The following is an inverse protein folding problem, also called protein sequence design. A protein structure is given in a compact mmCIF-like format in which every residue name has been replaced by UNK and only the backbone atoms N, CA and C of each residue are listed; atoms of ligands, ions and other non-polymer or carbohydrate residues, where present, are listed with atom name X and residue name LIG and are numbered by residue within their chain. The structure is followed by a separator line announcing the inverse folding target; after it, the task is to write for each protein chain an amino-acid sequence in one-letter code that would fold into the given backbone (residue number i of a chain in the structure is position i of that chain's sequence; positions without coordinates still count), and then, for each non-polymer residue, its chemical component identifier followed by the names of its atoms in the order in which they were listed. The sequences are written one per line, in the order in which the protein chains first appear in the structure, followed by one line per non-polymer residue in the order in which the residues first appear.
data_IF_355350995812
#
_entry.id   IF_355350995812
#
_cell.length_a   1.000
_cell.length_b   1.000
_cell.length_c   1.000
_cell.angle_alpha   90.00
_cell.angle_beta   90.00
_cell.angle_gamma   90.00
#
_symmetry.space_group_name_H-M   'P 1'
#
loop_
_entity.id
_entity.type
_entity.pdbx_description
1 polymer ?
#
# COMPACT_ATOMS: atom_id res chain seq x y z
N UNK A 1 -30.36 -30.73 20.37
CA UNK A 1 -29.84 -30.18 18.34
C UNK A 1 -29.51 -28.55 18.42
N UNK A 2 -30.16 -27.81 19.32
CA UNK A 2 -29.78 -26.15 18.97
C UNK A 2 -28.68 -26.05 19.52
N UNK A 3 -28.13 -26.33 20.70
CA UNK A 3 -26.87 -26.14 21.13
C UNK A 3 -25.70 -26.40 20.67
N UNK A 4 -25.89 -27.97 20.07
CA UNK A 4 -24.77 -28.21 19.34
C UNK A 4 -24.62 -27.29 17.44
N UNK A 5 -25.32 -27.33 17.34
CA UNK A 5 -25.44 -26.44 15.97
C UNK A 5 -24.86 -24.94 16.34
N UNK A 6 -24.89 -24.33 17.53
CA UNK A 6 -23.77 -23.20 17.91
C UNK A 6 -22.66 -23.51 18.22
N UNK A 7 -22.44 -24.09 18.86
CA UNK A 7 -20.85 -24.86 19.30
C UNK A 7 -20.06 -25.29 17.53
N UNK A 8 -20.58 -26.08 16.70
CA UNK A 8 -20.22 -26.43 15.59
C UNK A 8 -20.14 -25.07 14.88
N UNK A 9 -21.17 -23.95 14.89
CA UNK A 9 -20.66 -22.97 14.05
C UNK A 9 -19.60 -21.90 14.61
N UNK A 10 -19.59 -22.03 16.05
CA UNK A 10 -18.43 -21.65 17.03
C UNK A 10 -17.44 -22.00 16.88
N UNK A 11 -17.04 -23.26 16.66
CA UNK A 11 -15.72 -23.96 16.42
C UNK A 11 -15.51 -23.81 14.89
N UNK A 12 -16.43 -23.90 13.67
CA UNK A 12 -16.37 -23.01 12.71
C UNK A 12 -15.97 -21.47 12.39
N UNK A 13 -16.49 -21.06 13.10
CA UNK A 13 -15.89 -19.40 13.36
C UNK A 13 -14.12 -19.36 13.85
N UNK A 14 -14.21 -20.20 14.80
CA UNK A 14 -12.73 -19.92 15.16
C UNK A 14 -11.75 -20.86 14.54
N UNK A 15 -12.23 -22.12 14.33
CA UNK A 15 -11.69 -22.46 12.78
C UNK A 15 -11.31 -21.70 11.78
N UNK A 16 -12.20 -20.94 11.20
CA UNK A 16 -12.08 -19.87 10.07
C UNK A 16 -11.25 -19.10 9.99
N UNK A 17 -11.01 -18.41 11.55
CA UNK A 17 -10.13 -17.08 11.32
C UNK A 17 -8.29 -17.73 11.87
N UNK A 18 -8.33 -19.19 11.86
CA UNK A 18 -6.96 -20.01 11.62
C UNK A 18 -6.12 -19.98 10.21
N UNK A 19 -6.44 -19.11 9.44
CA UNK A 19 -6.80 -18.99 8.11
C UNK A 19 -5.12 -18.30 7.84
N UNK A 20 -4.06 -18.42 8.01
CA UNK A 20 -2.96 -17.77 7.41
C UNK A 20 -2.51 -16.71 8.39
N UNK A 21 -1.65 -17.33 9.19
CA UNK A 21 -0.39 -16.42 9.90
C UNK A 21 0.79 -16.41 9.13
N UNK A 22 0.60 -16.64 7.43
CA UNK A 22 1.85 -15.91 6.94
C UNK A 22 1.56 -14.92 5.87
N UNK A 23 1.74 -14.12 6.50
CA UNK A 23 1.79 -12.62 5.40
C UNK A 23 3.47 -12.49 4.85
N UNK A 24 3.66 -13.70 3.89
CA UNK A 24 4.66 -13.49 3.51
C UNK A 24 4.62 -13.69 1.93
N UNK A 25 4.69 -13.23 1.36
CA UNK A 25 4.29 -13.63 -0.27
C UNK A 25 5.26 -12.49 -1.88
N UNK A 26 5.18 -12.68 -2.92
CA UNK A 26 5.87 -12.78 -3.99
C UNK A 26 5.18 -12.26 -4.85
N UNK A 27 5.22 -11.32 -6.30
CA UNK A 27 4.90 -11.54 -7.08
C UNK A 27 5.77 -11.88 -8.18
N UNK A 28 5.18 -13.68 -8.21
CA UNK A 28 5.88 -14.60 -9.30
C UNK A 28 7.16 -15.07 -8.45
N UNK A 29 7.55 -16.02 -9.23
CA UNK A 29 8.98 -16.46 -8.54
C UNK A 29 10.59 -15.78 -8.51
N UNK A 30 10.52 -14.89 -8.90
CA UNK A 30 11.63 -13.52 -9.48
C UNK A 30 11.24 -12.83 -8.41
N UNK A 31 10.19 -12.31 -7.92
CA UNK A 31 9.83 -11.07 -7.50
C UNK A 31 10.63 -11.05 -5.74
N UNK A 32 10.78 -9.38 -5.87
CA UNK A 32 10.60 -9.10 -3.82
C UNK A 32 10.10 -10.12 -3.29
N UNK A 33 11.10 -10.47 -2.00
CA UNK A 33 9.96 -10.95 -0.75
C UNK A 33 8.78 -9.95 -0.38
N UNK A 34 7.53 -10.49 0.33
CA UNK A 34 6.98 -9.15 0.41
C UNK A 34 6.22 -9.44 1.72
N UNK A 35 6.66 -9.07 2.41
CA UNK A 35 6.72 -9.08 4.13
C UNK A 35 6.15 -7.30 4.62
N UNK A 36 5.37 -7.72 5.68
CA UNK A 36 5.24 -6.06 6.57
C UNK A 36 6.11 -5.08 6.17
N UNK A 37 5.95 -4.44 6.25
CA UNK A 37 4.83 -3.40 6.17
C UNK A 37 4.11 -3.80 4.87
N UNK A 38 4.68 -4.13 4.04
CA UNK A 38 4.13 -3.94 2.22
C UNK A 38 3.34 -5.22 2.52
N UNK A 39 2.40 -5.32 1.78
CA UNK A 39 1.33 -6.79 1.02
C UNK A 39 0.34 -6.53 0.19
N UNK A 40 0.49 -7.35 -0.45
CA UNK A 40 -0.29 -7.65 -1.87
C UNK A 40 -1.42 -7.56 -1.12
N UNK A 41 -2.00 -6.64 -2.13
CA UNK A 41 -3.56 -6.03 -2.34
C UNK A 41 -4.30 -7.26 -2.78
N UNK A 42 -5.39 -7.26 -1.97
CA UNK A 42 -6.79 -8.40 -2.64
C UNK A 42 -6.02 -9.92 -2.42
N UNK A 43 -4.67 -10.52 -2.28
CA UNK A 43 -4.06 -11.59 -1.97
C UNK A 43 -4.28 -11.57 -0.35
N UNK A 44 -3.56 -10.89 -0.10
CA UNK A 44 -3.27 -10.85 1.71
C UNK A 44 -4.32 -10.27 2.85
N UNK A 45 -4.29 -11.01 3.63
CA UNK A 45 -5.48 -10.21 4.39
C UNK A 45 -4.78 -8.45 4.72
N UNK A 46 -5.45 -7.66 5.55
CA UNK A 46 -5.08 -6.68 5.97
C UNK A 46 -4.41 -6.40 6.61
N UNK A 47 -4.23 -7.52 7.88
CA UNK A 47 -3.56 -7.45 9.00
C UNK A 47 -1.55 -7.52 8.96
N UNK A 48 -1.68 -7.94 7.61
CA UNK A 48 -0.46 -8.54 6.88
C UNK A 48 0.38 -7.32 6.60
N UNK A 49 -0.07 -5.81 6.27
CA UNK A 49 0.00 -4.95 5.85
C UNK A 49 -0.04 -3.56 6.94
N UNK A 50 0.55 -2.22 6.81
CA UNK A 50 0.27 -1.23 7.37
C UNK A 50 -0.27 -0.60 5.63
N UNK A 51 -1.66 0.09 6.45
CA UNK A 51 -2.59 1.56 5.53
C UNK A 51 -1.94 1.99 5.07
N UNK A 52 -1.69 1.95 3.07
CA UNK A 52 -0.39 2.87 2.48
C UNK A 52 0.66 1.96 1.95
N UNK A 53 0.78 1.13 2.13
CA UNK A 53 2.04 0.24 1.69
C UNK A 53 1.52 -1.17 0.89
N UNK A 54 0.46 -0.81 -0.15
CA UNK A 54 -0.86 -1.66 -0.76
C UNK A 54 0.77 -1.65 -1.86
N UNK A 55 0.62 -3.18 -2.10
CA UNK A 55 1.57 -3.46 -3.64
C UNK A 55 0.51 -4.41 -4.45
N UNK A 56 0.48 -4.37 -5.80
CA UNK A 56 -0.32 -4.97 -6.29
C UNK A 56 0.62 -6.00 -7.63
N UNK A 57 0.28 -7.04 -7.94
CA UNK A 57 0.93 -8.06 -8.89
C UNK A 57 0.60 -7.60 -10.58
N UNK A 58 1.28 -7.14 -11.42
CA UNK A 58 0.38 -7.24 -12.74
C UNK A 58 0.89 -7.91 -13.81
N UNK A 59 0.21 -8.76 -14.44
CA UNK A 59 -0.31 -9.91 -15.30
C UNK A 59 1.06 -10.19 -15.56
N UNK A 60 2.09 -9.55 -15.90
CA UNK A 60 3.20 -10.64 -15.71
C UNK A 60 3.99 -11.30 -15.01
N UNK A 61 3.43 -10.55 -13.67
CA UNK A 61 4.00 -10.96 -12.48
C UNK A 61 4.84 -10.19 -11.63
N UNK A 62 4.92 -8.82 -12.83
CA UNK A 62 5.81 -7.36 -11.91
C UNK A 62 4.99 -7.00 -10.31
N UNK A 63 5.75 -6.77 -9.79
CA UNK A 63 5.35 -6.19 -8.17
C UNK A 63 5.29 -4.29 -8.60
N UNK A 64 3.94 -4.19 -8.42
CA UNK A 64 3.96 -2.75 -8.79
C UNK A 64 3.83 -1.76 -7.35
N UNK A 65 4.00 -0.56 -6.91
CA UNK A 65 3.60 0.69 -6.08
C UNK A 65 3.04 1.56 -6.81
N UNK A 66 1.56 1.74 -6.28
CA UNK A 66 0.69 2.79 -6.48
C UNK A 66 1.51 4.08 -5.69
N UNK A 67 1.46 4.86 -5.84
CA UNK A 67 1.39 6.56 -5.24
C UNK A 67 -0.12 6.68 -4.90
N UNK A 68 0.17 7.80 -4.05
CA UNK A 68 -1.70 8.15 -3.90
C UNK A 68 -1.60 9.58 -4.96
N UNK A 69 -0.31 9.90 -5.87
CA UNK A 69 -0.76 10.90 -7.03
C UNK A 69 -1.04 10.08 -8.14
N UNK A 70 -1.34 8.95 -8.08
CA UNK A 70 -1.90 8.22 -9.12
C UNK A 70 -0.20 7.63 -10.07
N UNK A 71 0.74 7.99 -9.58
CA UNK A 71 2.11 7.33 -10.22
C UNK A 71 2.14 5.51 -9.80
N UNK A 72 1.91 5.23 -11.06
CA UNK A 72 2.67 3.35 -10.71
C UNK A 72 4.15 3.29 -11.21
N UNK A 73 4.68 2.96 -10.27
CA UNK A 73 6.15 2.42 -10.12
C UNK A 73 6.36 1.06 -10.34
N UNK A 74 7.45 0.09 -10.89
CA UNK A 74 7.85 -1.23 -10.99
C UNK A 74 8.21 -0.98 -9.61
N UNK A 75 8.25 -2.15 -8.84
CA UNK A 75 9.28 -2.56 -7.64
C UNK A 75 10.65 -3.78 -7.99
N UNK A 76 11.88 -3.40 -7.90
CA UNK A 76 12.71 -4.20 -8.48
C UNK A 76 13.00 -5.17 -7.19
N UNK A 77 13.20 -4.22 -5.72
CA UNK A 77 13.96 -4.74 -4.74
C UNK A 77 13.37 -3.97 -3.26
N UNK A 78 13.02 -4.77 -2.19
CA UNK A 78 12.76 -3.99 -1.09
C UNK A 78 13.52 -4.27 -0.13
N UNK A 79 14.44 -3.27 0.31
CA UNK A 79 15.56 -3.36 1.26
C UNK A 79 14.69 -2.88 2.75
N UNK A 80 14.46 -3.93 3.26
CA UNK A 80 13.81 -4.00 4.81
C UNK A 80 14.88 -3.76 5.69
N UNK A 81 15.85 -3.60 5.63
CA UNK A 81 17.19 -3.45 6.72
C UNK A 81 17.67 -1.83 6.72
N UNK A 82 17.31 -1.21 5.61
CA UNK A 82 17.25 0.53 5.40
C UNK A 82 16.42 0.73 5.14
N UNK A 83 15.40 0.27 5.27
CA UNK A 83 14.10 0.83 4.56
C UNK A 83 13.78 1.42 3.52
N UNK A 84 14.54 0.80 2.14
CA UNK A 84 14.60 0.98 0.97
C UNK A 84 14.01 0.49 -0.11
N UNK A 85 13.24 1.33 -0.80
CA UNK A 85 12.39 0.62 -2.05
C UNK A 85 13.30 1.10 -3.15
N UNK A 86 13.75 -0.01 -4.19
CA UNK A 86 14.04 0.72 -5.42
C UNK A 86 13.31 -0.02 -6.59
N UNK A 87 13.21 1.28 -7.37
CA UNK A 87 11.72 0.52 -8.36
C UNK A 87 12.35 1.60 -9.65
N UNK A 88 11.19 1.13 -10.81
CA UNK A 88 11.89 1.74 -12.19
C UNK A 88 10.30 2.39 -12.49
N UNK A 89 10.09 3.15 -13.29
CA UNK A 89 9.11 3.62 -14.25
C UNK A 89 9.17 2.11 -15.48
N UNK A 90 7.76 1.83 -15.58
CA UNK A 90 7.39 0.41 -16.26
C UNK A 90 7.66 0.98 -17.87
N UNK A 91 7.78 2.26 -17.76
CA UNK A 91 7.65 3.00 -19.52
C UNK A 91 9.62 3.65 -19.58
N UNK A 92 10.41 3.05 -18.51
CA UNK A 92 11.41 3.99 -18.17
C UNK A 92 11.61 5.07 -18.38
N UNK A 93 10.77 5.74 -18.72
CA UNK A 93 11.19 7.47 -18.43
C UNK A 93 10.12 8.68 -17.50
N UNK A 94 10.65 8.39 -15.91
CA UNK A 94 10.77 9.42 -15.16
C UNK A 94 9.84 10.68 -15.24
N UNK A 95 10.45 11.31 -16.26
CA UNK A 95 9.87 12.89 -16.95
C UNK A 95 8.75 12.96 -17.17
N UNK A 96 8.00 11.77 -17.99
CA UNK A 96 6.85 11.89 -18.41
C UNK A 96 5.78 11.30 -16.91
N UNK A 97 6.09 10.86 -16.32
CA UNK A 97 5.13 10.57 -15.02
C UNK A 97 5.05 11.83 -14.02
N UNK A 98 5.23 12.87 -14.30
CA UNK A 98 4.64 14.32 -13.50
C UNK A 98 4.79 13.90 -12.51
N UNK A 99 5.78 13.42 -11.43
CA UNK A 99 6.26 13.16 -10.12
C UNK A 99 5.96 14.17 -9.18
N UNK A 100 4.65 14.60 -8.88
CA UNK A 100 4.42 15.79 -8.14
C UNK A 100 4.71 15.62 -6.40
N UNK A 101 6.19 16.01 -6.24
CA UNK A 101 7.14 15.28 -4.52
C UNK A 101 6.42 15.92 -3.46
N UNK A 102 5.21 16.23 -3.70
CA UNK A 102 3.93 16.16 -2.34
C UNK A 102 3.80 14.95 -1.92
N UNK A 103 4.87 13.87 -1.68
CA UNK A 103 5.36 12.96 -0.51
C UNK A 103 4.71 13.53 0.72
N UNK A 104 4.43 15.03 1.10
CA UNK A 104 4.26 15.16 2.50
C UNK A 104 3.24 14.85 3.01
N UNK A 105 2.35 13.88 2.55
CA UNK A 105 1.32 12.94 2.93
C UNK A 105 1.46 11.51 3.42
N UNK A 106 2.40 11.11 2.34
CA UNK A 106 2.56 9.72 1.91
C UNK A 106 3.70 9.02 2.79
N UNK A 107 3.96 7.45 2.92
CA UNK A 107 4.78 6.80 3.75
C UNK A 107 6.47 7.23 3.12
N UNK A 108 6.35 7.26 2.00
CA UNK A 108 7.72 7.23 1.14
C UNK A 108 8.02 8.54 1.14
N UNK A 109 9.39 8.76 0.99
CA UNK A 109 10.34 9.83 0.95
C UNK A 109 11.38 9.45 -0.52
N UNK A 110 11.60 9.75 -1.19
CA UNK A 110 12.90 9.53 -2.64
C UNK A 110 14.36 9.99 -1.92
N UNK A 111 15.17 9.05 -1.74
CA UNK A 111 16.51 9.28 -1.23
C UNK A 111 17.37 9.55 -2.47
N UNK A 112 18.25 10.92 -2.85
CA UNK A 112 19.07 11.47 -3.45
C UNK A 112 20.28 10.38 -3.08
N UNK A 113 21.42 10.10 -3.56
CA UNK A 113 22.92 9.65 -3.85
C UNK A 113 23.28 10.80 -3.32
N UNK A 114 24.27 10.67 -2.09
CA UNK A 114 25.07 11.83 -1.58
C UNK A 114 25.70 12.86 -2.36
N UNK A 115 25.21 13.99 -2.52
CA UNK A 115 25.63 15.00 -3.13
C UNK A 115 24.44 15.40 -4.22
N UNK A 116 23.91 14.86 -4.65
CA UNK A 116 22.53 14.82 -5.72
C UNK A 116 21.59 16.04 -5.05
N UNK A 117 21.64 17.29 -5.52
CA UNK A 117 20.48 18.25 -5.12
C UNK A 117 19.16 17.53 -6.10
N UNK A 118 18.22 18.30 -5.24
CA UNK A 118 16.38 18.03 -6.56
C UNK A 118 16.26 19.28 -6.93
N UNK A 119 16.37 19.24 -8.31
CA UNK A 119 16.25 20.59 -8.71
C UNK A 119 14.46 20.92 -9.65
N UNK A 120 14.18 22.39 -9.88
CA UNK A 120 13.31 21.89 -10.70
C UNK A 120 13.81 23.05 -12.30
N UNK A 121 12.97 22.08 -12.86
CA UNK A 121 12.83 22.27 -14.62
C UNK A 121 11.86 22.77 -15.61
N UNK A 122 12.26 23.31 -16.36
CA UNK A 122 11.03 23.47 -17.43
C UNK A 122 11.59 22.96 -18.61
N UNK A 123 10.53 22.38 -19.14
CA UNK A 123 10.49 21.11 -20.76
C UNK A 123 10.42 22.41 -21.99
N UNK A 124 10.63 22.15 -22.64
CA UNK A 124 10.46 22.85 -24.07
C UNK A 124 10.91 21.53 -24.97
N UNK A 125 9.80 21.77 -26.26
CA UNK A 125 9.52 21.08 -27.53
C UNK A 125 10.31 21.81 -28.42
N UNK A 126 11.24 21.15 -28.78
CA UNK A 126 11.90 21.77 -30.48
C UNK A 126 12.03 20.75 -31.44
N UNK A 127 12.08 21.32 -32.51
CA UNK A 127 12.65 20.69 -34.00
C UNK A 127 13.64 20.08 -33.78
N UNK A 128 13.61 18.94 -34.53
CA UNK A 128 14.89 17.63 -33.88
C UNK A 128 16.25 18.07 -35.18
N UNK A 129 15.60 18.79 -36.00
CA UNK A 129 16.66 19.23 -37.47
C UNK A 129 17.43 20.56 -37.14
N UNK A 130 17.28 21.39 -35.86
CA UNK A 130 18.18 22.88 -35.60
C UNK A 130 18.97 22.11 -34.61
N UNK A 131 20.30 23.08 -35.03
CA UNK A 131 21.96 22.75 -34.09
C UNK A 131 21.08 23.63 -33.24
N UNK A 132 21.45 22.66 -31.80
CA UNK A 132 21.02 23.27 -30.22
C UNK A 132 22.44 23.62 -29.59
N UNK A 133 22.87 24.60 -28.80
CA UNK A 133 23.65 24.73 -27.30
C UNK A 133 23.99 23.02 -26.91
N UNK A 134 25.36 22.48 -26.93
CA UNK A 134 25.77 21.74 -26.38
C UNK A 134 25.56 21.22 -24.30
N UNK A 135 24.78 22.53 -24.10
CA UNK A 135 24.29 22.82 -22.66
C UNK A 135 23.06 22.58 -22.34
N UNK A 136 21.70 22.32 -23.58
CA UNK A 136 20.86 21.90 -23.14
C UNK A 136 20.83 20.55 -22.72
N UNK A 137 20.53 20.46 -21.90
CA UNK A 137 19.63 19.00 -21.29
C UNK A 137 18.66 17.87 -22.30
N UNK A 138 18.77 17.80 -23.45
CA UNK A 138 18.19 16.57 -23.98
C UNK A 138 17.44 15.39 -23.39
N UNK A 139 16.34 15.22 -23.07
CA UNK A 139 15.68 14.01 -22.79
C UNK A 139 15.29 13.11 -23.48
N UNK A 140 16.06 11.86 -23.49
CA UNK A 140 16.12 11.25 -24.15
C UNK A 140 14.54 10.25 -24.86
N UNK A 141 14.07 9.93 -23.61
CA UNK A 141 12.73 9.21 -23.68
C UNK A 141 11.34 10.00 -24.10
N UNK A 142 11.32 11.41 -24.28
CA UNK A 142 10.34 12.27 -24.51
C UNK A 142 10.37 12.65 -26.09
N UNK A 143 11.93 12.34 -26.66
CA UNK A 143 11.60 13.12 -27.84
C UNK A 143 11.04 12.00 -29.38
N UNK A 144 10.53 12.56 -29.69
CA UNK A 144 9.96 11.54 -31.41
C UNK A 144 10.10 11.89 -32.33
N UNK A 145 9.49 11.49 -33.52
CA UNK A 145 9.76 11.97 -34.88
C UNK A 145 9.67 13.26 -35.27
N UNK A 146 10.67 14.01 -35.18
CA UNK A 146 11.15 15.87 -35.44
C UNK A 146 11.04 16.24 -34.18
N UNK A 147 11.02 15.95 -33.53
CA UNK A 147 10.95 16.70 -31.94
C UNK A 147 11.56 16.39 -30.92
N UNK A 148 12.76 16.98 -30.30
CA UNK A 148 13.66 16.92 -28.99
C UNK A 148 13.06 17.73 -28.29
N UNK A 149 13.11 16.80 -27.05
CA UNK A 149 12.48 17.55 -25.52
C UNK A 149 13.96 17.80 -24.72
N UNK A 150 13.86 19.55 -24.27
CA UNK A 150 15.28 19.64 -23.31
C UNK A 150 14.36 20.35 -22.23
N UNK A 151 15.34 19.86 -21.38
CA UNK A 151 15.01 20.51 -20.07
C UNK A 151 15.97 21.94 -19.14
N UNK A 152 15.50 22.73 -19.18
CA UNK A 152 16.29 23.74 -18.94
C UNK A 152 15.78 23.96 -16.98
N UNK A 153 17.29 24.12 -16.17
CA UNK A 153 16.98 24.44 -15.03
C UNK A 153 16.36 26.04 -14.25
N UNK A 154 15.13 25.59 -13.68
CA UNK A 154 14.68 27.36 -13.49
C UNK A 154 15.37 28.56 -12.79
N UNK A 155 16.84 27.99 -12.77
CA UNK A 155 17.61 29.42 -12.46
C UNK A 155 18.38 30.09 -13.75
N UNK A 156 18.48 29.06 -14.93
CA UNK A 156 18.95 28.57 -16.20
C UNK A 156 18.33 30.21 -17.14
N UNK A 157 19.22 30.54 -17.75
CA UNK A 157 18.60 31.48 -18.91
C UNK A 157 18.43 30.36 -20.41
N UNK A 158 17.21 30.99 -20.63
CA UNK A 158 16.43 29.98 -21.79
C UNK A 158 17.78 30.09 -23.50
N UNK A 159 17.94 31.48 -23.35
CA UNK A 159 19.06 32.10 -24.39
C UNK A 159 20.41 31.09 -24.48
N UNK A 160 20.48 30.63 -23.10
CA UNK A 160 22.20 29.98 -23.08
C UNK A 160 22.07 28.51 -23.77
N UNK A 161 20.67 28.21 -23.62
CA UNK A 161 20.63 26.84 -24.41
C UNK A 161 19.98 26.95 -25.69
N UNK A 162 19.74 28.12 -26.34
CA UNK A 162 19.42 28.44 -27.77
C UNK A 162 17.87 27.71 -28.06
N UNK A 163 16.98 27.70 -26.77
CA UNK A 163 15.63 27.23 -26.74
C UNK A 163 14.83 28.28 -26.99
N UNK A 164 15.10 29.70 -27.38
CA UNK A 164 14.09 30.51 -27.65
C UNK A 164 13.42 30.29 -29.11
N UNK A 165 13.76 29.36 -30.07
CA UNK A 165 12.48 28.72 -30.97
C UNK A 165 12.15 27.96 -30.43
N UNK A 166 12.03 27.18 -29.04
CA UNK A 166 11.08 26.18 -28.37
C UNK A 166 9.74 26.62 -28.13
N UNK A 167 8.94 25.41 -28.24
CA UNK A 167 7.70 25.76 -27.78
C UNK A 167 8.01 25.23 -26.13
N UNK A 168 7.46 25.82 -24.97
CA UNK A 168 7.68 25.35 -23.78
C UNK A 168 6.35 25.12 -23.70
N UNK A 169 6.53 23.85 -23.30
CA UNK A 169 5.64 21.87 -22.66
C UNK A 169 5.49 22.18 -20.93
N UNK A 170 5.52 22.32 -20.12
CA UNK A 170 5.32 21.93 -18.46
C UNK A 170 6.48 22.25 -17.86
N UNK A 171 6.21 22.28 -16.44
CA UNK A 171 7.44 22.04 -15.51
C UNK A 171 7.41 20.85 -14.78
N UNK A 172 8.56 20.35 -14.08
CA UNK A 172 8.60 18.78 -12.81
C UNK A 172 9.55 19.49 -12.11
N UNK A 173 9.05 19.20 -11.35
CA UNK A 173 9.50 19.53 -9.89
C UNK A 173 10.27 18.68 -9.07
N UNK A 174 11.42 19.01 -8.72
CA UNK A 174 12.50 18.22 -7.66
C UNK A 174 13.09 17.16 -8.41
N UNK A 175 13.40 16.95 -9.52
CA UNK A 175 13.95 15.81 -10.23
C UNK A 175 15.64 15.75 -9.96
N UNK A 176 16.44 14.67 -9.75
CA UNK A 176 17.72 14.46 -9.96
C UNK A 176 18.23 14.90 -11.43
N UNK A 177 19.32 15.21 -12.05
CA UNK A 177 20.18 14.96 -13.25
C UNK A 177 19.65 13.41 -13.57
N UNK A 178 20.03 12.70 -12.68
CA UNK A 178 20.14 11.29 -13.44
C UNK A 178 18.76 10.75 -13.62
N UNK A 179 17.63 10.96 -12.91
CA UNK A 179 16.35 10.93 -13.28
C UNK A 179 15.60 11.39 -14.12
N UNK A 180 16.21 12.44 -15.12
CA UNK A 180 16.08 13.23 -16.25
C UNK A 180 16.57 12.48 -17.35
N UNK A 181 17.95 12.47 -17.52
CA UNK A 181 19.02 12.00 -18.24
C UNK A 181 19.08 10.11 -18.23
N UNK A 182 19.43 9.59 -17.49
CA UNK A 182 19.04 8.48 -17.37
C UNK A 182 18.12 7.56 -18.10
N UNK A 183 18.23 6.58 -19.18
CA UNK A 183 17.14 5.55 -19.00
C UNK A 183 17.67 4.24 -18.80
N UNK A 184 15.93 4.20 -17.83
CA UNK A 184 16.22 2.99 -16.99
C UNK A 184 16.78 3.52 -15.43
N UNK A 185 16.71 5.10 -15.45
CA UNK A 185 17.22 5.40 -14.08
C UNK A 185 16.40 4.41 -12.70
N UNK A 186 17.26 3.99 -11.47
CA UNK A 186 16.58 2.95 -10.72
C UNK A 186 16.43 4.34 -8.94
N UNK A 187 15.11 4.61 -8.96
CA UNK A 187 14.91 5.09 -8.33
C UNK A 187 15.01 4.74 -6.54
N UNK A 188 15.33 5.40 -5.92
CA UNK A 188 15.25 5.09 -4.06
C UNK A 188 14.66 5.49 -3.15
N UNK A 189 13.81 5.13 -2.43
CA UNK A 189 12.60 5.36 -1.96
C UNK A 189 12.50 4.78 -0.96
N UNK A 190 12.66 5.61 0.16
CA UNK A 190 13.01 5.30 1.70
C UNK A 190 11.07 5.13 2.01
N UNK A 191 10.95 4.35 3.37
CA UNK A 191 9.70 4.28 4.04
C UNK A 191 9.75 4.43 5.32
N UNK A 192 8.49 5.50 5.94
CA UNK A 192 8.77 5.15 7.28
C UNK A 192 7.26 4.93 7.53
N UNK A 193 7.28 4.53 9.40
CA UNK A 193 5.85 3.89 9.43
C UNK A 193 5.73 4.62 10.85
N UNK A 194 4.81 5.98 10.82
CA UNK A 194 4.53 7.15 11.76
C UNK A 194 3.72 6.27 12.93
N UNK A 195 3.71 4.84 12.89
CA UNK A 195 2.78 4.39 14.51
C UNK A 195 4.35 3.40 15.29
N UNK A 196 4.85 2.82 14.23
CA UNK A 196 6.10 2.11 14.97
C UNK A 196 7.37 2.77 14.93
N UNK A 197 7.89 2.41 15.89
CA UNK A 197 9.54 3.10 16.37
C UNK A 197 10.52 2.18 15.43
N UNK A 198 12.06 1.82 16.13
CA UNK A 198 12.44 1.10 14.76
C UNK A 198 13.16 -0.38 14.21
N UNK A 199 12.20 -0.74 15.21
CA UNK A 199 11.77 -2.42 15.04
C UNK A 199 10.50 -2.79 14.56
N UNK A 200 10.51 -3.82 13.20
CA UNK A 200 9.40 -4.29 12.69
C UNK A 200 8.82 -5.13 13.83
N UNK A 201 8.98 -6.33 14.90
CA UNK A 201 8.57 -6.88 15.47
C UNK A 201 7.70 -6.15 16.65
N UNK A 202 8.10 -4.89 16.74
CA UNK A 202 7.06 -3.92 17.88
C UNK A 202 5.61 -3.65 16.80
N UNK A 203 5.93 -3.30 15.52
CA UNK A 203 4.93 -3.15 14.63
C UNK A 203 3.51 -4.13 14.49
N UNK A 204 4.42 -5.76 14.23
CA UNK A 204 3.75 -6.80 13.93
C UNK A 204 2.69 -7.16 15.27
N UNK A 205 3.54 -6.26 17.02
CA UNK A 205 2.70 -6.40 18.13
C UNK A 205 1.75 -5.48 18.08
N UNK A 206 1.67 -4.66 17.57
CA UNK A 206 1.05 -3.28 17.84
C UNK A 206 -0.52 -3.97 17.01
N UNK A 207 -0.30 -3.98 15.57
CA UNK A 207 -1.38 -4.43 14.79
C UNK A 207 -1.91 -6.12 15.11
N UNK A 208 -1.04 -6.98 16.34
CA UNK A 208 -1.76 -8.20 16.38
C UNK A 208 -3.02 -7.59 17.70
N UNK A 209 -2.39 -6.94 18.47
CA UNK A 209 -2.97 -6.61 19.71
C UNK A 209 -4.06 -5.61 19.21
N UNK A 210 -4.53 -4.62 17.94
CA UNK A 210 -5.53 -3.72 17.37
C UNK A 210 -6.77 -4.98 16.86
N UNK A 211 -6.07 -6.08 15.97
CA UNK A 211 -6.75 -7.11 15.70
C UNK A 211 -7.29 -8.04 16.77
N UNK A 212 -6.58 -8.33 17.92
CA UNK A 212 -7.08 -8.76 18.87
C UNK A 212 -7.78 -8.47 19.80
N UNK A 213 -7.95 -7.06 19.72
CA UNK A 213 -9.08 -6.10 20.59
C UNK A 213 -9.97 -6.30 19.55
N UNK A 214 -10.05 -5.77 18.34
CA UNK A 214 -11.74 -5.77 17.69
C UNK A 214 -12.35 -6.65 17.22
N UNK A 215 -11.79 -8.03 16.90
CA UNK A 215 -11.90 -10.09 18.07
C UNK A 215 -12.62 -10.07 18.64
N UNK A 216 -11.98 -9.11 19.77
CA UNK A 216 -12.50 -9.53 21.39
C UNK A 216 -14.14 -8.34 20.98
N UNK A 217 -13.80 -7.48 20.96
CA UNK A 217 -15.36 -6.58 20.98
C UNK A 217 -16.21 -7.52 19.71
N UNK A 218 -16.46 -7.86 18.69
CA UNK A 218 -17.33 -8.92 17.66
C UNK A 218 -17.80 -9.62 18.58
N UNK A 219 -16.63 -10.74 18.99
CA UNK A 219 -17.32 -11.83 20.06
C UNK A 219 -17.76 -11.52 20.96
N UNK A 220 -17.73 -10.56 21.97
CA UNK A 220 -18.77 -9.77 22.50
C UNK A 220 -20.02 -9.25 22.39
N UNK A 221 -20.29 -9.00 21.06
CA UNK A 221 -21.36 -8.13 20.65
C UNK A 221 -21.89 -9.39 20.22
N UNK A 222 -21.12 -10.38 19.67
CA UNK A 222 -22.07 -11.77 19.15
C UNK A 222 -22.69 -12.62 20.51
N UNK A 223 -21.56 -12.88 20.91
CA UNK A 223 -21.80 -13.38 22.02
C UNK A 223 -22.66 -13.58 22.95
N UNK A 224 -22.92 -12.15 23.38
CA UNK A 224 -23.89 -12.48 25.05
C UNK A 224 -24.97 -11.75 24.28
N UNK A 225 -25.99 -11.64 22.98
CA UNK A 225 -27.10 -11.84 22.76
C UNK A 225 -27.46 -12.89 22.67
N UNK A 226 -26.09 -13.97 22.44
CA UNK A 226 -27.10 -15.59 22.14
C UNK A 226 -26.92 -15.96 23.13
N UNK A 227 -25.94 -15.60 24.27
CA UNK A 227 -26.06 -16.62 25.65
C UNK A 227 -26.98 -15.81 26.42
N UNK A 228 -27.66 -14.89 26.17
CA UNK A 228 -29.38 -13.98 26.94
C UNK A 228 -30.25 -14.89 25.98
N UNK A 229 -30.26 -15.20 24.89
CA UNK A 229 -31.29 -16.02 23.94
C UNK A 229 -31.67 -17.54 25.13
N UNK A 230 -30.34 -17.77 24.99
CA UNK A 230 -30.45 -19.30 25.99
C UNK A 230 -30.88 -19.17 26.86
N UNK A 231 -30.49 -18.13 27.92
CA UNK A 231 -30.63 -18.42 29.04
C UNK A 231 -32.63 -18.01 29.20
N UNK A 232 -33.08 -16.89 28.36
CA UNK A 232 -34.14 -16.87 28.40
C UNK A 232 -35.22 -18.49 27.83
N UNK A 233 -34.71 -18.91 26.88
CA UNK A 233 -34.90 -20.45 26.52
C UNK A 233 -35.23 -21.18 27.32
N UNK A 234 -34.07 -21.52 28.13
CA UNK A 234 -34.03 -21.98 29.52
C UNK A 234 -34.85 -21.99 30.55
N UNK A 235 -34.84 -20.26 30.76
CA UNK A 235 -36.34 -19.75 31.75
C UNK A 235 -37.57 -20.26 31.43
N UNK A 236 -37.72 -20.11 30.24
CA UNK A 236 -39.38 -20.22 29.60
C UNK A 236 -39.48 -21.91 29.56
N UNK A 237 -38.23 -22.74 29.18
CA UNK A 237 -38.28 -24.16 29.80
C UNK A 237 -39.07 -25.10 30.65
N UNK A 238 -38.42 -23.68 31.55
CA UNK A 238 -38.43 -24.06 33.25
C UNK A 238 -39.80 -23.76 33.81
N UNK A 239 -40.08 -22.35 33.52
CA UNK A 239 -41.41 -21.94 33.58
C UNK A 239 -42.51 -22.76 33.22
N UNK A 240 -42.25 -23.34 31.94
CA UNK A 240 -43.22 -23.82 31.72
C UNK A 240 -43.43 -25.48 32.15
N UNK A 241 -42.69 -25.98 32.62
CA UNK A 241 -42.41 -27.22 33.33
C UNK A 241 -42.79 -27.39 34.75
N UNK A 242 -42.92 -25.77 35.08
CA UNK A 242 -43.04 -25.73 36.82
C UNK A 242 -44.87 -25.69 36.87
N UNK A 243 -45.32 -24.99 36.26
CA UNK A 243 -47.01 -25.34 36.43
C UNK A 243 -47.43 -26.65 36.63
N UNK A 244 -47.07 -28.08 35.73
CA UNK A 244 -47.03 -29.28 35.68
C UNK A 244 -46.94 -29.79 37.37
N UNK A 245 -45.82 -29.37 38.03
CA UNK A 245 -45.66 -29.85 39.42
C UNK A 245 -46.55 -29.62 40.54
N UNK A 246 -47.67 -28.18 40.02
CA UNK A 246 -48.27 -27.46 41.34
C UNK A 246 -49.57 -28.16 40.92
N UNK A 247 -50.24 -28.77 39.71
CA UNK A 247 -51.23 -29.69 39.57
C UNK A 247 -51.22 -31.12 40.60
N UNK A 248 -50.05 -31.62 40.55
CA UNK A 248 -49.87 -32.62 41.44
C UNK A 248 -50.10 -33.15 42.63
N UNK A 249 -49.83 -32.09 43.76
CA UNK A 249 -50.45 -31.88 45.06
C UNK A 249 -52.13 -31.50 45.71
N UNK A 250 -52.52 -31.41 44.44
CA UNK A 250 -54.07 -31.24 44.90
C UNK A 250 -55.30 -32.35 44.42
N UNK A 251 -54.72 -33.34 44.70
CA UNK A 251 -55.38 -34.52 43.91
C UNK A 251 -55.31 -35.69 45.58
N UNK A 252 -54.38 -35.29 46.42
CA UNK A 252 -54.07 -36.29 47.47
C UNK A 252 -54.56 -35.36 49.00
N UNK A 253 -55.57 -34.95 49.22
CA UNK A 253 -56.10 -35.07 50.64
C UNK A 253 -57.67 -35.52 50.49
N UNK A 254 -57.74 -36.41 51.53
CA UNK A 254 -59.29 -36.85 51.57
C UNK A 254 -59.20 -36.88 53.28
#
# INVERSE_FOLDING_TARGET
MVACLFYVLFVVFVAGHGAGLNCTGSCGNDGPDIRFPFRIKDEQPDHCGYPGFDLSCSDDNSTVLELPTGVSLLIEEIDYRHRLVHARDPLGCFPRKRLNFSLGASHFQIKTQNNEWLYDWTLFNCSSNEKRSPYGNKIPCLGAFNHDVYAVESYDTISDSDLLSCTKMYNIYGFTYGMLLEENYRLTISWFNPTCGSSEAECYGFLKHSVRRKLLITGVILGLPLFAMVIIALYRAYSVIKPGLSCFWMITEH
#
